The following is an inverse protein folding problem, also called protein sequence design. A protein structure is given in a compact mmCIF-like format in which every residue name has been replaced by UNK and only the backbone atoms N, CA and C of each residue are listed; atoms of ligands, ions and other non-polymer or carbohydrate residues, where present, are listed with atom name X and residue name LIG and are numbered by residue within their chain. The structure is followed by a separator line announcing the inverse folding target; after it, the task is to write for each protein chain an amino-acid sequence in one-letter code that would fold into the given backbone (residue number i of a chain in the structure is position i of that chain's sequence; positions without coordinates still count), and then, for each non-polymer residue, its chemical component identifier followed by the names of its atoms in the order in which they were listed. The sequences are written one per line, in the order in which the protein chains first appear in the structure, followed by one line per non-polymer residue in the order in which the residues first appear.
data_IF_008842593888
#
_entry.id   IF_008842593888
#
_cell.length_a   1.000
_cell.length_b   1.000
_cell.length_c   1.000
_cell.angle_alpha   90.00
_cell.angle_beta   90.00
_cell.angle_gamma   90.00
#
_symmetry.space_group_name_H-M   'P 1'
#
loop_
_entity.id
_entity.type
_entity.pdbx_description
1 polymer ?
#
# COMPACT_ATOMS: atom_id res chain seq x y z
N UNK A 1 76.94 -138.49 49.60
CA UNK A 1 76.10 -137.71 50.00
C UNK A 1 76.15 -135.98 49.24
N UNK A 2 76.92 -135.95 48.57
CA UNK A 2 77.23 -134.22 47.95
C UNK A 2 76.46 -133.84 46.72
N UNK A 3 75.56 -134.84 45.98
CA UNK A 3 74.45 -134.71 44.99
C UNK A 3 73.22 -133.66 45.60
N UNK A 4 72.68 -134.12 46.90
CA UNK A 4 71.41 -133.47 47.87
C UNK A 4 71.81 -132.21 47.73
N UNK A 5 73.07 -131.56 48.45
CA UNK A 5 73.02 -130.48 49.01
C UNK A 5 73.59 -129.61 47.88
N UNK A 6 73.51 -129.26 46.77
CA UNK A 6 73.58 -128.84 45.53
C UNK A 6 72.20 -128.65 44.84
N UNK A 7 71.90 -129.78 44.97
CA UNK A 7 70.13 -129.54 44.33
C UNK A 7 69.36 -128.19 45.70
N UNK A 8 69.45 -128.75 46.82
CA UNK A 8 69.18 -127.85 47.63
C UNK A 8 69.56 -126.07 47.58
N UNK A 9 70.38 -125.59 47.36
CA UNK A 9 71.64 -124.33 47.14
C UNK A 9 70.81 -123.97 45.70
N UNK A 10 70.57 -125.07 44.66
CA UNK A 10 69.90 -124.76 43.80
C UNK A 10 68.75 -123.80 43.48
N UNK A 11 67.77 -125.02 44.62
CA UNK A 11 66.37 -124.66 44.81
C UNK A 11 66.23 -122.92 45.79
N UNK A 12 67.05 -122.50 46.75
CA UNK A 12 66.86 -121.51 47.68
C UNK A 12 67.63 -120.19 46.33
N UNK A 13 68.44 -120.77 45.49
CA UNK A 13 68.73 -119.25 44.98
C UNK A 13 67.93 -119.14 43.62
N UNK A 14 67.30 -119.78 43.17
CA UNK A 14 66.23 -120.08 42.37
C UNK A 14 64.74 -119.34 42.97
N UNK A 15 64.59 -119.71 44.19
CA UNK A 15 63.50 -119.21 44.78
C UNK A 15 64.25 -117.82 45.17
N UNK A 16 65.05 -117.67 45.96
CA UNK A 16 65.83 -116.40 45.86
C UNK A 16 65.73 -115.39 45.14
N UNK A 17 66.18 -115.81 43.83
CA UNK A 17 66.04 -114.59 42.58
C UNK A 17 64.72 -114.52 41.59
N UNK A 18 63.68 -115.64 42.17
CA UNK A 18 62.10 -115.50 41.68
C UNK A 18 61.74 -114.53 42.82
N UNK A 19 62.08 -113.96 43.73
CA UNK A 19 61.27 -113.66 44.47
C UNK A 19 61.95 -112.18 44.82
N UNK A 20 63.27 -111.80 44.19
CA UNK A 20 64.20 -110.82 44.33
C UNK A 20 63.41 -110.17 43.25
N UNK A 21 63.40 -110.82 41.61
CA UNK A 21 62.34 -110.33 40.62
C UNK A 21 61.45 -109.94 41.17
N UNK A 22 60.46 -111.08 41.58
CA UNK A 22 58.91 -110.50 41.89
C UNK A 22 58.64 -108.92 42.96
N UNK A 23 59.46 -108.66 43.84
CA UNK A 23 60.05 -107.82 44.21
C UNK A 23 60.38 -106.65 44.07
N UNK A 24 61.49 -106.95 43.26
CA UNK A 24 61.32 -105.39 41.87
C UNK A 24 60.96 -104.98 40.85
N UNK A 25 60.18 -105.55 40.54
CA UNK A 25 59.13 -105.32 39.45
C UNK A 25 58.18 -104.79 40.16
N UNK A 26 57.50 -105.34 41.02
CA UNK A 26 56.37 -104.28 42.11
C UNK A 26 56.96 -103.55 42.42
N UNK A 27 57.84 -102.83 42.79
CA UNK A 27 58.62 -101.77 43.30
C UNK A 27 58.91 -100.67 42.36
N UNK A 28 59.45 -101.59 41.23
CA UNK A 28 59.15 -100.41 40.40
C UNK A 28 58.20 -100.09 39.21
N UNK A 29 57.19 -100.59 39.43
CA UNK A 29 55.71 -100.25 38.72
C UNK A 29 55.01 -99.45 39.74
N UNK A 30 54.94 -99.26 40.94
CA UNK A 30 54.30 -98.43 41.74
C UNK A 30 55.50 -97.30 41.79
N UNK A 31 56.88 -97.45 41.75
CA UNK A 31 57.69 -96.39 41.05
C UNK A 31 57.50 -95.39 39.62
N UNK A 32 57.25 -96.15 39.02
CA UNK A 32 56.96 -95.88 37.67
C UNK A 32 55.45 -95.30 37.68
N UNK A 33 54.39 -95.69 38.58
CA UNK A 33 53.52 -95.05 38.59
C UNK A 33 53.18 -93.67 39.44
N UNK A 34 53.99 -93.53 40.75
CA UNK A 34 54.36 -92.47 41.13
C UNK A 34 54.81 -91.51 40.40
N UNK A 35 55.83 -91.66 39.65
CA UNK A 35 56.61 -90.83 38.54
C UNK A 35 55.46 -90.29 37.95
N UNK A 36 54.85 -90.90 37.29
CA UNK A 36 53.50 -90.88 36.46
C UNK A 36 53.03 -90.03 36.97
N UNK A 37 52.29 -90.25 38.04
CA UNK A 37 51.34 -89.18 38.88
C UNK A 37 51.45 -87.83 39.05
N UNK A 38 53.00 -87.70 39.58
CA UNK A 38 53.99 -86.50 39.63
C UNK A 38 53.62 -85.79 38.31
N UNK A 39 53.83 -86.21 37.78
CA UNK A 39 54.04 -85.76 36.11
C UNK A 39 52.88 -84.90 35.60
N UNK A 40 51.58 -85.83 35.78
CA UNK A 40 50.18 -85.60 35.65
C UNK A 40 49.80 -84.25 36.17
N UNK A 41 50.37 -84.22 37.58
CA UNK A 41 50.22 -83.03 38.87
C UNK A 41 50.77 -82.04 38.63
N UNK A 42 52.17 -82.15 38.06
CA UNK A 42 52.89 -80.84 37.51
C UNK A 42 52.34 -79.96 36.09
N UNK A 43 51.62 -80.55 34.99
CA UNK A 43 50.72 -80.83 33.98
C UNK A 43 49.12 -80.22 34.64
N UNK A 44 48.78 -80.71 35.30
CA UNK A 44 47.34 -80.69 35.53
C UNK A 44 47.60 -78.73 36.41
N UNK A 45 48.84 -78.45 37.14
CA UNK A 45 49.33 -77.29 37.83
C UNK A 45 49.44 -76.29 36.36
N UNK A 46 50.57 -76.70 35.88
CA UNK A 46 50.56 -75.63 34.99
C UNK A 46 49.20 -74.96 33.98
N UNK A 47 48.18 -75.95 33.57
CA UNK A 47 47.20 -75.87 33.21
C UNK A 47 46.23 -74.72 33.83
N UNK A 48 45.89 -75.58 35.55
CA UNK A 48 45.77 -74.22 36.13
C UNK A 48 46.37 -73.33 36.22
N UNK A 49 47.45 -72.78 36.06
CA UNK A 49 47.95 -71.45 36.26
C UNK A 49 47.69 -70.91 35.30
N UNK A 50 47.77 -71.14 33.81
CA UNK A 50 47.45 -70.72 32.97
C UNK A 50 46.11 -70.15 32.42
N UNK A 51 44.70 -71.05 33.05
CA UNK A 51 43.73 -70.99 33.05
C UNK A 51 43.61 -69.70 34.37
N UNK A 52 44.22 -69.41 34.74
CA UNK A 52 44.16 -68.02 35.93
C UNK A 52 44.44 -66.80 35.47
N UNK A 53 46.09 -67.30 34.69
CA UNK A 53 46.38 -65.78 33.96
C UNK A 53 45.46 -65.06 33.13
N UNK A 54 44.86 -66.61 32.23
CA UNK A 54 43.95 -66.40 31.40
C UNK A 54 42.38 -65.58 31.63
N UNK A 55 41.64 -66.37 32.50
CA UNK A 55 40.89 -65.30 33.72
C UNK A 55 41.37 -64.15 33.89
N UNK A 56 42.43 -63.72 34.66
CA UNK A 56 42.33 -62.61 34.89
C UNK A 56 42.83 -61.19 33.69
N UNK A 57 43.13 -61.78 32.74
CA UNK A 57 43.19 -60.55 31.44
C UNK A 57 41.59 -60.41 31.15
N UNK A 58 40.86 -61.66 30.64
CA UNK A 58 39.36 -61.79 30.62
C UNK A 58 38.43 -60.87 31.64
N UNK A 59 38.79 -60.87 33.10
CA UNK A 59 38.49 -59.95 33.86
C UNK A 59 38.63 -58.23 33.42
N UNK A 60 40.12 -58.07 33.32
CA UNK A 60 40.77 -56.96 32.86
C UNK A 60 40.00 -56.45 31.67
N UNK A 61 40.03 -57.16 30.36
CA UNK A 61 39.30 -56.97 29.01
C UNK A 61 37.94 -56.57 29.78
N UNK A 62 36.76 -57.12 30.13
CA UNK A 62 35.37 -57.13 30.85
C UNK A 62 35.58 -55.39 31.64
N UNK A 63 36.39 -55.30 32.69
CA UNK A 63 36.56 -53.91 33.10
C UNK A 63 35.99 -52.82 32.46
N UNK A 64 37.63 -53.27 31.18
CA UNK A 64 37.90 -52.01 29.84
C UNK A 64 36.43 -51.37 29.01
N UNK A 65 35.35 -52.79 28.99
CA UNK A 65 34.68 -53.16 27.83
C UNK A 65 33.69 -52.19 28.96
N UNK A 66 33.43 -52.51 30.26
CA UNK A 66 31.96 -51.65 31.08
C UNK A 66 32.62 -50.51 31.16
N UNK A 67 33.51 -49.88 30.83
CA UNK A 67 33.99 -48.57 31.05
C UNK A 67 33.70 -47.93 29.53
N UNK A 68 34.30 -48.24 27.91
CA UNK A 68 34.14 -47.81 26.89
C UNK A 68 32.21 -47.48 27.03
N UNK A 69 31.33 -48.60 27.28
CA UNK A 69 29.89 -48.81 27.39
C UNK A 69 29.17 -47.69 28.21
N UNK A 70 29.95 -47.22 29.06
CA UNK A 70 29.53 -45.65 30.08
C UNK A 70 29.95 -44.93 29.47
N UNK A 71 31.04 -44.69 28.53
CA UNK A 71 31.01 -43.73 27.78
C UNK A 71 30.51 -43.75 26.68
N UNK A 72 30.13 -44.53 26.14
CA UNK A 72 29.59 -44.62 24.91
C UNK A 72 28.26 -44.29 25.07
N UNK A 73 27.38 -44.34 26.12
CA UNK A 73 26.26 -43.99 26.66
C UNK A 73 25.92 -42.52 27.22
N UNK A 74 27.19 -41.82 27.46
CA UNK A 74 27.47 -40.65 27.54
C UNK A 74 26.99 -40.11 26.56
N UNK A 75 28.07 -40.25 25.60
CA UNK A 75 27.98 -39.61 24.47
C UNK A 75 26.84 -39.65 23.49
N UNK A 76 25.89 -40.59 23.77
CA UNK A 76 24.77 -41.02 22.74
C UNK A 76 23.58 -40.21 23.44
N UNK A 77 23.92 -39.87 25.33
CA UNK A 77 22.96 -38.85 25.79
C UNK A 77 23.34 -37.39 25.10
N UNK A 78 24.62 -37.04 25.07
CA UNK A 78 24.64 -35.83 24.62
C UNK A 78 24.40 -35.50 22.79
N UNK A 79 24.58 -36.54 22.51
CA UNK A 79 24.01 -36.69 20.70
C UNK A 79 22.38 -35.94 21.15
N UNK A 80 21.71 -36.87 21.41
CA UNK A 80 20.72 -36.94 21.60
C UNK A 80 20.48 -35.67 22.31
N UNK A 81 20.53 -34.88 23.02
CA UNK A 81 20.26 -33.30 23.43
C UNK A 81 20.57 -32.75 22.26
N UNK A 82 21.53 -32.99 22.05
CA UNK A 82 22.19 -31.83 20.59
C UNK A 82 21.16 -32.20 19.17
N UNK A 83 20.70 -33.30 19.31
CA UNK A 83 19.42 -33.32 18.34
C UNK A 83 18.32 -32.57 18.45
N UNK A 84 17.98 -32.68 19.43
CA UNK A 84 16.87 -32.12 20.27
C UNK A 84 17.07 -30.41 20.11
N UNK A 85 18.00 -29.92 20.44
CA UNK A 85 18.09 -28.76 19.88
C UNK A 85 18.28 -28.28 18.77
N UNK A 86 19.15 -28.70 17.90
CA UNK A 86 18.79 -28.82 16.24
C UNK A 86 17.72 -28.72 15.65
N UNK A 87 16.48 -29.76 15.89
CA UNK A 87 14.89 -29.40 15.73
C UNK A 87 14.27 -28.29 16.36
N UNK A 88 14.64 -27.49 17.15
CA UNK A 88 14.28 -26.55 17.65
C UNK A 88 14.31 -25.32 17.23
N UNK A 89 15.74 -25.31 16.69
CA UNK A 89 16.89 -23.88 16.33
C UNK A 89 15.95 -24.50 14.25
N UNK A 90 15.79 -25.72 14.00
CA UNK A 90 15.24 -25.84 12.42
C UNK A 90 14.07 -25.17 12.69
N UNK A 91 13.12 -25.55 13.41
CA UNK A 91 11.43 -25.12 13.61
C UNK A 91 11.53 -23.76 13.87
N UNK A 92 12.30 -23.36 14.58
CA UNK A 92 12.42 -21.59 14.61
C UNK A 92 12.25 -21.55 13.00
N UNK A 93 13.67 -21.60 12.19
CA UNK A 93 14.09 -21.26 11.50
C UNK A 93 12.93 -21.28 10.32
N UNK A 94 12.39 -22.34 10.30
CA UNK A 94 11.29 -22.62 8.94
C UNK A 94 10.06 -21.30 9.36
N UNK A 95 9.63 -21.23 10.51
CA UNK A 95 8.53 -20.08 11.30
C UNK A 95 8.90 -18.78 10.73
N UNK A 96 10.20 -18.52 11.36
CA UNK A 96 11.01 -17.27 10.46
C UNK A 96 11.08 -16.79 9.28
N UNK A 97 11.22 -18.02 8.18
CA UNK A 97 11.16 -17.89 7.49
C UNK A 97 9.33 -17.90 6.19
N UNK A 98 9.02 -18.32 6.99
CA UNK A 98 7.55 -18.70 6.95
C UNK A 98 6.40 -16.73 6.95
N UNK A 99 7.26 -16.32 7.97
CA UNK A 99 7.17 -14.86 8.13
C UNK A 99 7.61 -13.70 7.13
N UNK A 100 9.10 -14.19 6.54
CA UNK A 100 9.58 -13.32 5.80
C UNK A 100 8.52 -13.73 3.92
N UNK A 101 7.92 -14.29 3.81
CA UNK A 101 7.13 -14.69 2.38
C UNK A 101 6.21 -14.10 2.57
N UNK A 102 5.58 -12.99 3.82
CA UNK A 102 4.73 -12.00 3.70
C UNK A 102 5.80 -10.94 3.05
N UNK A 103 6.91 -10.99 3.39
CA UNK A 103 7.13 -9.20 3.15
C UNK A 103 7.20 -9.24 1.49
N UNK A 104 7.61 -10.14 0.38
CA UNK A 104 7.38 -9.89 -0.76
C UNK A 104 5.65 -9.72 -1.58
N UNK A 105 4.44 -9.99 -0.61
CA UNK A 105 3.21 -9.38 -1.18
C UNK A 105 3.18 -7.97 -0.61
N UNK A 106 3.85 -7.87 0.63
CA UNK A 106 3.79 -6.35 1.28
C UNK A 106 4.64 -5.20 -0.16
N UNK A 107 5.88 -6.22 -0.26
CA UNK A 107 6.43 -5.17 -1.31
C UNK A 107 5.81 -5.12 -2.39
N UNK A 108 5.29 -5.98 -3.19
CA UNK A 108 4.03 -5.97 -4.15
C UNK A 108 3.11 -4.76 -4.04
N UNK A 109 2.44 -4.55 -2.87
CA UNK A 109 1.27 -3.90 -2.60
C UNK A 109 2.38 -2.34 -2.40
N UNK A 110 2.98 -2.47 -2.09
CA UNK A 110 3.80 -0.97 -1.54
C UNK A 110 4.14 -0.15 -2.44
N UNK A 111 4.59 -1.08 -3.75
CA UNK A 111 5.15 -1.00 -5.45
C UNK A 111 3.75 -0.31 -6.20
N UNK A 112 2.82 -1.08 -5.89
CA UNK A 112 1.72 -0.66 -6.52
C UNK A 112 1.02 0.73 -6.05
N UNK A 113 1.32 0.64 -5.00
CA UNK A 113 0.58 2.20 -4.04
C UNK A 113 1.50 3.00 -4.27
N UNK A 114 2.66 3.27 -4.54
CA UNK A 114 3.75 4.17 -5.25
C UNK A 114 3.47 4.69 -6.38
N UNK A 115 3.04 3.23 -7.11
CA UNK A 115 2.73 3.78 -8.77
C UNK A 115 1.46 4.59 -9.06
N UNK A 116 0.65 4.26 -7.76
CA UNK A 116 -0.87 4.82 -8.10
C UNK A 116 -0.73 6.49 -7.70
N UNK A 117 0.16 6.63 -6.89
CA UNK A 117 0.26 8.35 -6.23
C UNK A 117 1.11 8.65 -7.28
N UNK A 118 2.09 8.18 -7.95
CA UNK A 118 2.56 9.31 -9.13
C UNK A 118 1.83 9.44 -10.06
N UNK A 119 0.93 8.59 -10.26
CA UNK A 119 -0.14 9.15 -11.61
C UNK A 119 -1.28 10.16 -10.75
N UNK A 120 -1.25 10.25 -9.70
CA UNK A 120 -2.37 11.11 -8.96
C UNK A 120 -1.27 12.43 -8.85
N UNK A 121 -0.28 12.56 -8.72
CA UNK A 121 0.49 13.64 -8.89
C UNK A 121 0.58 14.18 -9.78
N UNK A 122 0.61 13.26 -11.00
CA UNK A 122 0.48 14.30 -12.53
C UNK A 122 -0.97 14.72 -12.84
N UNK A 123 -1.71 13.86 -12.42
CA UNK A 123 -3.25 14.44 -12.82
C UNK A 123 -3.21 15.88 -11.98
N UNK A 124 -2.61 15.93 -10.45
CA UNK A 124 -3.21 17.20 -9.61
C UNK A 124 -2.35 18.39 -10.24
N UNK A 125 -1.04 18.18 -11.31
CA UNK A 125 -0.21 19.37 -12.00
C UNK A 125 -0.87 19.65 -13.46
N UNK A 126 -1.57 18.98 -13.85
CA UNK A 126 -2.33 19.01 -14.86
C UNK A 126 -3.30 20.16 -14.38
N UNK A 127 -4.13 19.51 -13.38
CA UNK A 127 -5.55 20.20 -13.24
C UNK A 127 -4.62 22.03 -12.35
N UNK A 128 -3.81 22.17 -12.01
CA UNK A 128 -3.10 23.52 -11.77
C UNK A 128 -2.72 24.35 -12.73
N UNK A 129 -2.73 23.55 -13.79
CA UNK A 129 -2.21 24.61 -15.52
C UNK A 129 -3.33 24.83 -15.80
N UNK A 130 -4.77 24.08 -15.55
CA UNK A 130 -5.81 24.23 -16.15
C UNK A 130 -6.59 25.46 -15.19
N UNK A 131 -6.42 25.57 -13.88
CA UNK A 131 -7.08 26.79 -12.84
C UNK A 131 -5.99 27.89 -13.55
N UNK A 132 -5.01 28.00 -13.69
CA UNK A 132 -3.91 29.22 -13.97
C UNK A 132 -4.81 29.55 -15.05
N UNK A 133 -4.92 28.91 -15.93
CA UNK A 133 -5.60 29.07 -17.51
C UNK A 133 -7.10 29.84 -17.21
N UNK A 134 -7.95 28.87 -16.32
CA UNK A 134 -9.21 29.34 -16.55
C UNK A 134 -8.89 30.75 -15.63
N UNK A 135 -8.13 31.00 -14.76
CA UNK A 135 -8.11 32.74 -13.88
C UNK A 135 -7.41 33.51 -14.65
N UNK A 136 -6.37 33.57 -15.63
CA UNK A 136 -6.08 34.08 -16.93
C UNK A 136 -7.38 34.77 -17.93
N UNK A 137 -8.30 34.16 -18.00
CA UNK A 137 -9.69 34.21 -18.95
C UNK A 137 -10.41 34.90 -18.44
N UNK A 138 -10.13 34.74 -17.13
CA UNK A 138 -11.69 35.33 -15.89
C UNK A 138 -11.17 36.55 -16.02
N UNK A 139 -9.82 37.59 -15.70
CA UNK A 139 -8.90 38.02 -15.84
C UNK A 139 -9.01 38.92 -17.19
N UNK A 140 -8.94 38.62 -18.03
CA UNK A 140 -9.34 39.39 -19.34
C UNK A 140 -10.67 39.34 -19.57
N UNK A 141 -11.99 38.50 -19.14
CA UNK A 141 -13.34 38.56 -19.06
C UNK A 141 -13.46 40.35 -18.34
N UNK A 142 -13.14 40.06 -17.46
CA UNK A 142 -13.42 41.27 -16.63
C UNK A 142 -12.80 42.49 -17.03
N UNK A 143 -11.71 43.01 -17.53
CA UNK A 143 -11.44 44.00 -18.14
C UNK A 143 -12.08 44.24 -19.41
N UNK A 144 -12.61 43.00 -20.35
CA UNK A 144 -13.64 43.61 -21.45
C UNK A 144 -14.70 44.01 -20.89
N UNK A 145 -15.50 43.64 -19.80
CA UNK A 145 -16.50 43.95 -19.26
C UNK A 145 -16.30 45.29 -18.57
N UNK A 146 -15.46 45.43 -17.73
CA UNK A 146 -14.72 47.01 -17.57
C UNK A 146 -15.00 48.32 -18.81
N UNK A 147 -13.95 47.51 -19.98
CA UNK A 147 -13.92 48.83 -21.37
C UNK A 147 -15.36 48.73 -21.41
N UNK A 148 -15.84 47.97 -22.07
CA UNK A 148 -17.49 48.06 -22.67
C UNK A 148 -18.34 49.12 -21.43
N UNK A 149 -18.32 49.13 -20.07
CA UNK A 149 -18.74 50.03 -19.27
C UNK A 149 -18.52 51.07 -19.74
N UNK A 150 -17.48 51.52 -19.90
CA UNK A 150 -16.77 53.30 -20.19
C UNK A 150 -16.98 53.56 -21.30
N UNK A 151 -17.23 52.44 -22.63
CA UNK A 151 -17.70 53.03 -23.65
C UNK A 151 -19.07 53.12 -23.94
N UNK A 152 -20.21 52.58 -22.73
CA UNK A 152 -21.33 52.95 -22.77
C UNK A 152 -21.53 54.16 -21.94
N UNK A 153 -20.59 54.40 -21.10
CA UNK A 153 -20.40 55.74 -20.53
C UNK A 153 -20.92 57.33 -21.26
N UNK A 154 -20.15 57.01 -22.90
CA UNK A 154 -19.61 58.08 -23.21
C UNK A 154 -21.25 58.18 -23.95
N UNK A 155 -22.34 57.67 -23.50
CA UNK A 155 -23.96 57.86 -24.04
C UNK A 155 -24.29 58.39 -23.18
N UNK A 156 -25.25 59.55 -22.35
CA UNK A 156 -25.67 59.63 -21.49
C UNK A 156 -26.92 58.62 -21.35
N UNK A 157 -26.09 58.01 -19.61
CA UNK A 157 -26.81 56.70 -18.90
C UNK A 157 -28.63 57.20 -18.87
N UNK A 158 -28.27 58.29 -18.35
CA UNK A 158 -29.64 58.82 -17.88
C UNK A 158 -29.87 60.28 -18.82
N UNK A 159 -30.70 61.05 -18.00
CA UNK A 159 -31.14 62.31 -18.55
C UNK A 159 -32.54 62.91 -18.04
N UNK A 160 -32.94 64.05 -17.13
CA UNK A 160 -34.09 64.80 -16.64
C UNK A 160 -34.10 65.77 -17.20
N UNK A 161 -35.61 66.20 -17.83
CA UNK A 161 -35.83 67.61 -18.12
C UNK A 161 -37.45 67.58 -18.32
N UNK A 162 -38.04 68.72 -17.85
CA UNK A 162 -39.13 69.31 -18.30
C UNK A 162 -39.96 69.62 -19.91
N UNK A 163 -40.52 68.86 -20.14
CA UNK A 163 -41.31 68.71 -21.59
C UNK A 163 -41.02 70.66 -21.97
N UNK A 164 -41.27 70.72 -22.98
CA UNK A 164 -41.66 72.66 -23.96
C UNK A 164 -42.71 73.52 -23.32
N UNK A 165 -43.99 72.51 -23.06
CA UNK A 165 -45.18 72.43 -22.80
C UNK A 165 -45.00 73.23 -20.92
N UNK A 166 -44.22 72.97 -20.51
CA UNK A 166 -44.17 72.26 -18.86
C UNK A 166 -44.85 71.62 -18.36
N UNK A 167 -45.70 71.03 -18.80
CA UNK A 167 -46.80 69.86 -18.68
C UNK A 167 -46.05 68.34 -18.06
N UNK A 168 -45.11 68.02 -18.84
CA UNK A 168 -44.29 66.91 -18.03
C UNK A 168 -43.13 66.74 -17.84
N UNK A 169 -42.61 66.04 -16.97
CA UNK A 169 -41.33 65.84 -16.08
C UNK A 169 -40.97 64.63 -17.19
N UNK A 170 -40.19 64.25 -17.66
CA UNK A 170 -39.25 63.14 -18.45
C UNK A 170 -38.12 62.60 -18.43
N UNK A 171 -37.71 61.44 -17.93
CA UNK A 171 -36.47 61.12 -17.49
C UNK A 171 -36.47 59.87 -18.77
N UNK A 172 -35.19 59.87 -18.79
CA UNK A 172 -34.82 58.89 -20.13
C UNK A 172 -33.28 57.93 -18.94
N UNK A 173 -33.15 56.71 -19.48
CA UNK A 173 -32.48 55.92 -18.98
C UNK A 173 -31.50 54.66 -20.19
N UNK A 174 -30.45 54.70 -20.29
CA UNK A 174 -29.96 53.88 -21.32
C UNK A 174 -29.70 52.55 -20.68
N UNK A 175 -29.93 51.55 -21.51
CA UNK A 175 -29.72 49.71 -20.39
C UNK A 175 -28.99 49.07 -21.68
N UNK A 176 -28.48 48.53 -21.96
CA UNK A 176 -27.61 47.69 -22.48
C UNK A 176 -27.92 46.65 -22.45
N UNK A 177 -27.92 45.89 -23.58
CA UNK A 177 -28.60 44.41 -23.91
C UNK A 177 -27.21 43.55 -24.84
N UNK A 178 -26.96 42.81 -23.18
CA UNK A 178 -25.80 41.65 -23.41
C UNK A 178 -26.66 40.52 -24.02
N UNK A 179 -26.04 39.42 -25.21
CA UNK A 179 -26.45 38.29 -25.34
C UNK A 179 -24.98 37.51 -25.50
N UNK A 180 -24.60 36.43 -24.50
CA UNK A 180 -23.65 35.45 -25.06
C UNK A 180 -22.11 36.44 -24.79
N UNK A 181 -22.23 37.36 -24.00
CA UNK A 181 -21.40 38.21 -23.17
C UNK A 181 -20.94 39.47 -24.19
N UNK A 182 -21.86 39.22 -25.14
CA UNK A 182 -21.53 40.28 -26.73
C UNK A 182 -22.31 41.39 -26.48
N UNK A 183 -21.82 42.79 -26.60
CA UNK A 183 -23.21 43.83 -26.92
C UNK A 183 -24.22 43.96 -28.04
N UNK A 184 -25.57 43.77 -28.03
CA UNK A 184 -26.37 43.41 -28.89
C UNK A 184 -26.76 44.60 -29.41
N UNK A 185 -27.46 45.98 -28.17
CA UNK A 185 -27.78 46.99 -28.88
C UNK A 185 -27.75 47.70 -27.41
N UNK A 186 -29.17 48.51 -27.41
CA UNK A 186 -29.66 49.08 -25.87
C UNK A 186 -30.76 49.05 -26.03
N UNK A 187 -31.56 49.65 -25.00
CA UNK A 187 -33.02 49.10 -24.42
C UNK A 187 -32.60 51.24 -24.16
N UNK A 188 -33.87 51.97 -24.05
CA UNK A 188 -33.66 53.29 -23.55
C UNK A 188 -35.34 53.08 -22.82
N UNK A 189 -35.15 53.22 -21.58
CA UNK A 189 -36.38 53.54 -21.01
C UNK A 189 -36.77 55.16 -20.57
N UNK A 190 -37.91 55.13 -20.66
CA UNK A 190 -38.14 56.82 -20.70
C UNK A 190 -39.51 56.77 -19.98
N UNK A 191 -39.63 57.69 -18.67
CA UNK A 191 -40.76 57.85 -17.94
C UNK A 191 -41.05 59.11 -17.74
N UNK A 192 -42.46 59.34 -17.99
CA UNK A 192 -43.33 60.58 -18.11
C UNK A 192 -44.00 60.77 -17.03
N UNK A 193 -43.68 62.14 -16.49
CA UNK A 193 -44.89 61.88 -15.40
C UNK A 193 -45.46 63.37 -15.61
N UNK A 194 -46.73 63.08 -14.96
CA UNK A 194 -48.24 64.44 -15.47
C UNK A 194 -47.48 65.55 -14.01
N UNK A 195 -46.93 66.75 -14.26
CA UNK A 195 -46.81 67.87 -13.38
C UNK A 195 -47.79 69.29 -13.61
N UNK A 196 -48.71 68.83 -14.31
CA UNK A 196 -49.79 70.14 -14.31
C UNK A 196 -51.12 69.53 -13.56
N UNK A 197 -51.63 70.85 -13.62
CA UNK A 197 -52.68 70.45 -12.85
C UNK A 197 -54.22 69.89 -12.97
N UNK A 198 -53.91 69.68 -14.52
CA UNK A 198 -55.11 68.96 -15.11
C UNK A 198 -54.87 67.29 -15.80
N UNK A 199 -56.03 66.42 -15.76
CA UNK A 199 -55.46 65.10 -16.80
C UNK A 199 -54.84 65.87 -18.55
N UNK A 200 -53.91 64.83 -18.61
CA UNK A 200 -53.59 64.38 -20.04
C UNK A 200 -54.64 64.01 -20.87
N UNK A 201 -55.49 64.01 -21.93
CA UNK A 201 -56.26 63.49 -22.63
C UNK A 201 -54.83 62.06 -23.27
N UNK A 202 -54.02 62.81 -24.06
CA UNK A 202 -53.10 61.98 -25.09
C UNK A 202 -51.70 62.41 -24.98
N UNK A 203 -50.47 61.45 -25.08
CA UNK A 203 -48.93 61.99 -24.75
C UNK A 203 -48.43 61.22 -25.57
N UNK A 204 -47.58 61.88 -26.69
CA UNK A 204 -46.84 61.12 -27.15
C UNK A 204 -45.50 60.58 -26.96
N UNK A 205 -44.47 60.30 -26.84
CA UNK A 205 -43.31 59.69 -26.44
C UNK A 205 -42.38 59.13 -28.01
N UNK A 206 -41.64 59.80 -28.25
CA UNK A 206 -40.77 59.78 -29.57
C UNK A 206 -39.60 59.32 -29.11
N UNK A 207 -38.96 58.11 -29.61
CA UNK A 207 -37.03 57.97 -29.48
C UNK A 207 -36.89 58.42 -30.83
N UNK A 208 -35.35 59.27 -30.78
CA UNK A 208 -34.64 59.58 -32.51
C UNK A 208 -33.64 58.64 -32.00
N UNK A 209 -32.95 57.58 -31.43
CA UNK A 209 -31.80 56.90 -32.42
C UNK A 209 -30.67 57.31 -33.12
N UNK A 210 -29.63 58.24 -32.60
CA UNK A 210 -28.51 58.24 -33.89
C UNK A 210 -27.27 57.69 -33.68
N UNK A 211 -26.41 57.34 -35.11
CA UNK A 211 -25.32 57.01 -35.25
C UNK A 211 -24.17 57.28 -35.65
N UNK A 212 -23.32 58.18 -34.70
CA UNK A 212 -23.12 60.03 -35.55
C UNK A 212 -23.60 60.71 -35.31
N UNK A 213 -23.79 61.35 -36.31
CA UNK A 213 -24.85 62.80 -36.85
C UNK A 213 -26.02 61.96 -37.49
N UNK A 214 -26.08 60.95 -37.81
CA UNK A 214 -27.12 60.12 -38.74
C UNK A 214 -28.00 59.81 -38.03
N UNK A 215 -29.78 59.94 -38.21
CA UNK A 215 -30.65 59.48 -37.52
C UNK A 215 -30.77 58.14 -37.95
N UNK A 216 -30.94 56.95 -37.01
CA UNK A 216 -30.82 55.51 -37.44
C UNK A 216 -32.06 54.95 -38.06
N UNK A 217 -32.35 53.91 -38.71
CA UNK A 217 -33.78 53.41 -39.25
C UNK A 217 -34.64 53.81 -38.06
N UNK A 218 -35.98 54.51 -38.64
CA UNK A 218 -36.90 55.12 -37.49
C UNK A 218 -38.15 54.97 -38.47
N UNK A 219 -39.38 54.43 -37.90
CA UNK A 219 -40.50 54.12 -37.64
C UNK A 219 -41.44 53.77 -36.80
N UNK A 220 -42.70 54.22 -36.88
CA UNK A 220 -43.47 54.78 -36.07
C UNK A 220 -43.65 53.60 -35.04
N UNK A 221 -43.95 52.12 -35.73
CA UNK A 221 -44.22 51.27 -34.30
C UNK A 221 -42.92 50.89 -33.26
N UNK A 222 -41.54 50.72 -33.57
CA UNK A 222 -40.52 50.92 -32.58
C UNK A 222 -40.10 52.47 -32.06
N UNK A 223 -40.87 53.22 -32.93
CA UNK A 223 -39.96 54.28 -31.96
C UNK A 223 -40.96 56.04 -31.39
N UNK A 224 -42.44 55.44 -31.51
CA UNK A 224 -43.09 55.69 -30.90
C UNK A 224 -44.45 55.15 -30.24
N UNK A 225 -44.59 55.78 -28.54
CA UNK A 225 -45.51 54.82 -27.80
C UNK A 225 -46.42 56.25 -27.91
N UNK A 226 -48.05 55.59 -27.37
CA UNK A 226 -48.88 57.00 -27.09
C UNK A 226 -49.07 56.79 -25.33
N UNK A 227 -49.38 57.48 -24.36
CA UNK A 227 -50.35 57.45 -22.92
C UNK A 227 -51.65 58.38 -23.48
N UNK A 228 -52.67 57.39 -23.08
CA UNK A 228 -54.04 57.88 -23.13
C UNK A 228 -53.97 58.37 -21.80
N UNK A 229 -55.09 59.07 -21.08
CA UNK A 229 -55.24 59.98 -19.84
C UNK A 229 -54.76 60.04 -18.31
N UNK A 230 -53.18 60.57 -19.25
CA UNK A 230 -52.56 60.61 -17.62
C UNK A 230 -53.10 61.51 -17.17
N UNK A 231 -52.92 60.84 -15.63
CA UNK A 231 -53.63 61.77 -14.66
C UNK A 231 -51.97 62.49 -13.92
N UNK A 232 -52.95 63.79 -12.97
CA UNK A 232 -52.12 64.39 -12.29
C UNK A 232 -51.22 63.51 -10.90
N UNK A 233 -49.82 64.15 -11.31
CA UNK A 233 -48.93 63.33 -10.60
C UNK A 233 -48.13 61.72 -11.02
N UNK A 234 -49.19 61.12 -11.95
CA UNK A 234 -48.96 59.77 -12.30
C UNK A 234 -48.24 59.75 -13.42
N UNK A 235 -47.14 58.90 -13.50
CA UNK A 235 -46.13 58.03 -14.44
C UNK A 235 -46.60 57.34 -15.17
N UNK A 236 -46.10 57.53 -16.27
CA UNK A 236 -46.12 56.21 -17.12
C UNK A 236 -44.45 55.95 -17.52
N UNK A 237 -44.13 54.67 -18.06
CA UNK A 237 -42.61 53.99 -18.30
C UNK A 237 -42.71 53.01 -19.56
N UNK A 238 -42.00 53.60 -20.66
CA UNK A 238 -42.11 52.48 -21.47
C UNK A 238 -40.60 52.59 -22.06
N UNK A 239 -40.63 51.27 -22.24
CA UNK A 239 -38.84 50.92 -22.88
C UNK A 239 -38.94 50.54 -24.37
N UNK A 240 -38.07 51.40 -24.72
CA UNK A 240 -38.10 51.41 -26.19
C UNK A 240 -36.67 50.14 -26.47
N UNK A 241 -37.02 49.18 -26.91
CA UNK A 241 -36.23 48.00 -27.40
C UNK A 241 -35.44 47.98 -28.85
N UNK A 242 -34.46 46.42 -28.80
CA UNK A 242 -33.99 46.80 -30.14
C UNK A 242 -33.14 47.54 -30.82
N UNK A 243 -32.77 48.99 -29.99
CA UNK A 243 -31.65 50.25 -30.47
C UNK A 243 -31.03 49.52 -30.88
N UNK A 244 -30.10 50.13 -31.86
CA UNK A 244 -28.71 49.79 -32.68
C UNK A 244 -27.15 49.66 -31.73
N UNK A 245 -26.60 48.08 -31.42
CA UNK A 245 -25.18 48.91 -30.98
C UNK A 245 -24.62 49.93 -31.13
N UNK A 246 -24.60 50.21 -32.48
CA UNK A 246 -24.09 51.51 -32.80
C UNK A 246 -24.24 52.55 -32.58
N UNK A 247 -25.43 52.58 -32.09
CA UNK A 247 -25.75 53.62 -31.70
C UNK A 247 -25.08 54.59 -30.60
N UNK A 248 -25.17 56.21 -30.90
CA UNK A 248 -23.69 56.86 -30.34
C UNK A 248 -24.36 58.30 -29.55
N UNK A 249 -25.54 58.25 -29.63
CA UNK A 249 -26.65 59.47 -28.84
C UNK A 249 -27.96 58.77 -28.82
N UNK A 250 -29.00 59.22 -28.30
CA UNK A 250 -30.52 59.83 -28.85
C UNK A 250 -30.93 60.80 -28.32
N UNK A 251 -32.17 61.22 -28.67
CA UNK A 251 -32.96 62.19 -28.28
C UNK A 251 -34.24 61.56 -28.01
N UNK A 252 -35.12 62.21 -26.93
CA UNK A 252 -36.34 61.60 -26.60
C UNK A 252 -37.32 62.96 -26.55
N UNK A 253 -38.25 63.00 -27.07
CA UNK A 253 -39.04 64.09 -27.28
C UNK A 253 -40.76 63.53 -26.37
N UNK A 254 -41.29 64.21 -25.33
CA UNK A 254 -42.82 64.08 -25.15
C UNK A 254 -43.60 65.07 -25.30
N UNK A 255 -44.94 65.17 -25.81
CA UNK A 255 -45.58 65.91 -26.32
C UNK A 255 -46.79 65.73 -25.66
N UNK A 256 -47.37 66.60 -25.38
CA UNK A 256 -48.92 66.52 -24.54
C UNK A 256 -49.82 67.21 -25.53
N UNK A 257 -50.93 66.42 -26.27
CA UNK A 257 -51.98 66.77 -26.93
C UNK A 257 -53.66 67.12 -25.96
N UNK A 258 -54.14 68.34 -26.83
CA UNK A 258 -55.62 67.75 -26.75
C UNK A 258 -56.35 67.02 -27.09
N UNK A 259 -57.34 66.19 -26.94
CA UNK A 259 -57.91 65.22 -27.80
C UNK A 259 -58.62 66.37 -29.22
#
# INVERSE_FOLDING_TARGET
MAKKSTVALAIIAIIGWTFWLGASTYSDSLRNEIISLKTELSSVKEAYNKILEENSKLLEENSLLEEENSLLKRDYAVLKENYSKLKVMYDRLVEEFEGVKDFKSKYEKLKREYEQLEIKYSELSALEEDYESLKEAYEKLKENYEKILREGEAIATSAEWISEDKRLKVTSELIPVFWFGKLRGYKVRVTVTNISNEPLGKVWIFIFPYVGDKLYTWDKYDHVTTVENLYMGESYTYEFDDLPKEMTTYKVLALSGIP
#
